data_IF_380477170532
#
_entry.id   IF_380477170532
#
_cell.length_a   1.000
_cell.length_b   1.000
_cell.length_c   1.000
_cell.angle_alpha   90.00
_cell.angle_beta   90.00
_cell.angle_gamma   90.00
#
_symmetry.space_group_name_H-M   'P 1'
#
loop_
_entity.id
_entity.type
_entity.pdbx_description
1 polymer ?
#
# COMPACT_ATOMS: atom_id res chain seq x y z
N UNK A 1 0.29 8.18 10.72
CA UNK A 1 -0.37 8.65 9.78
C UNK A 1 -1.66 7.86 9.33
N UNK A 2 -2.63 8.74 8.86
CA UNK A 2 -3.57 7.46 7.44
C UNK A 2 -3.55 8.44 6.53
N UNK A 3 -3.26 7.35 5.53
CA UNK A 3 -4.53 8.12 3.97
C UNK A 3 -5.04 7.09 3.34
N UNK A 4 -6.17 7.49 2.91
CA UNK A 4 -7.09 6.59 2.15
C UNK A 4 -7.33 6.96 0.66
N UNK A 5 -6.92 6.08 -0.24
CA UNK A 5 -7.63 6.52 -1.54
C UNK A 5 -8.02 5.47 -2.37
N UNK A 6 -8.46 5.25 -3.56
CA UNK A 6 -8.84 4.28 -4.74
C UNK A 6 -9.14 2.47 -3.95
N UNK A 7 -9.82 2.93 -2.86
CA UNK A 7 -9.94 1.55 -2.06
C UNK A 7 -8.69 0.96 -1.11
N UNK A 8 -7.27 1.55 -1.15
CA UNK A 8 -6.47 1.24 -0.28
C UNK A 8 -6.12 2.53 0.78
N UNK A 9 -5.35 1.84 1.79
CA UNK A 9 -5.31 3.09 2.87
C UNK A 9 -3.89 2.57 3.56
N UNK A 10 -3.20 3.42 3.21
CA UNK A 10 -1.95 3.74 4.19
C UNK A 10 -1.74 4.31 5.24
N UNK A 11 -1.03 3.18 5.66
CA UNK A 11 -1.12 3.68 7.54
C UNK A 11 0.49 3.25 8.02
N UNK A 12 0.80 4.71 8.57
CA UNK A 12 2.47 4.86 9.03
C UNK A 12 2.21 4.20 10.55
N UNK A 13 3.19 3.50 10.76
CA UNK A 13 3.16 2.71 12.27
C UNK A 13 5.07 3.25 12.32
N UNK A 14 4.76 3.73 13.69
CA UNK A 14 6.20 4.56 13.72
C UNK A 14 7.80 3.49 14.39
N UNK A 15 7.47 2.32 14.62
CA UNK A 15 7.86 1.43 15.10
C UNK A 15 8.69 0.38 14.21
N UNK A 16 7.01 -0.31 13.12
CA UNK A 16 7.34 -0.78 12.01
C UNK A 16 7.48 -0.34 10.21
N UNK A 17 6.90 0.83 10.55
CA UNK A 17 6.73 1.50 9.07
C UNK A 17 5.53 1.71 8.41
N UNK A 18 5.19 0.97 7.27
CA UNK A 18 3.73 1.71 6.00
C UNK A 18 3.07 0.31 5.87
N UNK A 19 1.87 0.01 6.59
CA UNK A 19 1.12 -0.60 6.27
C UNK A 19 0.33 0.19 5.27
N UNK A 20 0.16 -0.90 4.15
CA UNK A 20 -0.76 -1.26 2.91
C UNK A 20 -2.54 -2.04 3.38
N UNK A 21 -3.31 -1.38 3.07
CA UNK A 21 -4.17 -2.12 3.09
C UNK A 21 -5.54 -2.22 2.16
N UNK A 22 -5.79 -3.17 1.40
CA UNK A 22 -7.26 -3.12 0.89
C UNK A 22 -8.18 -2.49 1.83
N UNK A 23 -8.97 -1.87 1.41
CA UNK A 23 -10.23 -1.23 2.19
C UNK A 23 -11.03 -0.96 1.32
N UNK A 24 -11.63 -1.89 0.20
CA UNK A 24 -12.60 -1.83 -0.92
C UNK A 24 -13.82 -2.00 -0.33
N UNK A 25 -13.65 -2.91 0.76
CA UNK A 25 -14.73 -2.86 1.83
C UNK A 25 -14.41 -2.57 2.61
N UNK A 26 -15.52 -1.78 3.58
CA UNK A 26 -15.06 -1.03 5.26
C UNK A 26 -15.30 -1.67 5.97
N UNK A 27 -15.79 -2.60 6.00
CA UNK A 27 -16.01 -4.06 7.12
C UNK A 27 -15.36 -5.11 6.88
N UNK A 28 -14.82 -4.90 6.01
CA UNK A 28 -13.54 -6.07 6.19
C UNK A 28 -12.05 -5.69 5.51
N UNK A 29 -11.25 -4.57 6.16
CA UNK A 29 -10.07 -4.52 5.78
C UNK A 29 -9.06 -5.47 5.82
N UNK A 30 -8.59 -5.78 4.63
CA UNK A 30 -6.98 -6.60 4.68
C UNK A 30 -5.91 -6.39 4.38
N UNK A 31 -4.71 -6.43 4.90
CA UNK A 31 -3.54 -6.54 4.53
C UNK A 31 -2.85 -6.88 2.87
N UNK A 32 -2.26 -6.02 2.70
CA UNK A 32 -2.09 -6.23 0.98
C UNK A 32 -0.69 -6.03 0.37
N UNK A 33 -0.27 -5.36 1.44
CA UNK A 33 1.04 -4.96 1.37
C UNK A 33 2.27 -4.01 2.49
N UNK A 34 3.40 -3.95 2.04
CA UNK A 34 3.95 -3.35 3.70
C UNK A 34 5.44 -2.69 3.38
N UNK A 35 5.58 -2.22 3.53
CA UNK A 35 7.35 -1.01 3.48
C UNK A 35 7.96 -0.80 5.38
N UNK A 36 8.98 -2.05 5.23
CA UNK A 36 9.39 -1.87 6.15
C UNK A 36 10.29 -0.50 6.54
N UNK A 37 10.12 0.59 7.34
CA UNK A 37 10.75 1.89 7.44
C UNK A 37 10.51 2.64 8.69
N UNK A 38 11.35 2.02 9.07
CA UNK A 38 11.36 2.32 10.77
C UNK A 38 11.62 4.23 10.80
N UNK A 39 10.56 4.37 11.97
CA UNK A 39 10.55 5.87 12.44
C UNK A 39 9.37 6.62 11.52
N UNK A 40 8.35 5.96 10.53
CA UNK A 40 7.53 6.42 9.56
C UNK A 40 6.29 6.93 10.57
N UNK A 41 6.12 8.58 10.37
CA UNK A 41 5.36 9.56 11.24
C UNK A 41 3.51 9.61 10.58
N UNK A 42 4.27 9.61 9.30
CA UNK A 42 2.83 9.70 8.36
C UNK A 42 2.98 9.42 6.70
N UNK A 43 1.60 9.76 6.09
CA UNK A 43 2.00 9.19 4.70
C UNK A 43 1.21 10.01 4.15
N UNK A 44 1.54 10.70 3.07
CA UNK A 44 0.60 11.59 1.82
C UNK A 44 0.70 10.62 0.98
N UNK A 45 -0.22 10.53 0.02
CA UNK A 45 -0.49 9.68 -1.30
C UNK A 45 -0.89 10.75 -2.77
N UNK A 46 -0.12 11.00 -3.29
CA UNK A 46 -0.68 11.97 -5.08
C UNK A 46 0.27 10.90 -6.15
N UNK A 47 -0.74 11.35 -7.19
CA UNK A 47 -0.29 10.66 -8.24
C UNK A 47 1.00 9.23 -8.50
N UNK A 48 0.10 8.37 -7.21
CA UNK A 48 0.89 6.77 -7.32
C UNK A 48 2.07 6.94 -6.34
N UNK A 49 2.01 8.18 -6.23
CA UNK A 49 3.50 7.81 -5.20
C UNK A 49 3.35 8.00 -4.01
N UNK A 50 3.84 7.56 -3.12
CA UNK A 50 3.28 7.45 -1.15
C UNK A 50 4.76 8.10 -1.22
N UNK A 51 4.43 9.47 0.00
CA UNK A 51 5.69 10.63 0.26
C UNK A 51 5.77 10.19 1.94
N UNK A 52 6.45 9.76 2.67
CA UNK A 52 6.80 9.00 3.56
C UNK A 52 7.57 10.23 4.93
N UNK A 53 7.30 10.85 5.73
CA UNK A 53 8.12 11.26 6.49
C UNK A 53 8.52 10.12 7.27
N UNK A 54 10.09 9.86 7.46
CA UNK A 54 10.54 9.08 8.72
C UNK A 54 11.52 9.93 9.38
N UNK A 55 11.73 9.50 10.51
CA UNK A 55 12.28 10.23 11.82
C UNK A 55 13.99 9.70 11.57
N UNK A 56 14.25 8.78 11.05
CA UNK A 56 15.66 7.89 11.14
C UNK A 56 15.88 8.01 9.29
N UNK A 57 15.04 8.25 8.24
CA UNK A 57 15.29 8.31 6.80
C UNK A 57 15.23 9.49 5.65
N UNK A 58 14.57 10.41 6.93
CA UNK A 58 14.51 11.77 5.51
C UNK A 58 12.48 11.92 5.21
N UNK A 59 12.37 12.02 4.05
CA UNK A 59 11.42 11.80 3.20
C UNK A 59 11.55 10.48 2.37
N UNK A 60 11.13 9.74 2.35
CA UNK A 60 11.30 8.84 0.93
C UNK A 60 9.83 8.64 0.43
N UNK A 61 10.36 8.28 -0.88
CA UNK A 61 8.69 8.29 -1.95
C UNK A 61 9.71 6.81 -2.39
N UNK A 62 7.97 6.22 -2.42
CA UNK A 62 7.88 5.26 -2.51
C UNK A 62 6.43 5.04 -3.75
N UNK A 63 6.50 3.73 -4.46
CA UNK A 63 5.12 3.11 -5.65
C UNK A 63 5.17 1.99 -4.86
N UNK A 64 3.62 2.05 -4.50
CA UNK A 64 2.68 0.43 -4.51
C UNK A 64 2.52 0.10 -5.67
N UNK A 65 2.84 -1.27 -6.16
CA UNK A 65 2.43 -2.00 -7.45
C UNK A 65 1.56 -3.41 -6.97
N UNK A 66 0.47 -3.49 -6.99
CA UNK A 66 -0.09 -4.80 -6.86
C UNK A 66 0.64 -5.92 -7.40
N UNK A 67 0.80 -7.28 -6.84
CA UNK A 67 1.03 -8.22 -7.41
C UNK A 67 -0.33 -8.33 -8.32
N UNK A 68 0.01 -8.40 -9.64
CA UNK A 68 -1.16 -8.71 -10.56
C UNK A 68 -1.47 -9.85 -10.28
N UNK A 69 -3.12 -9.64 -9.98
CA UNK A 69 -3.59 -11.12 -9.86
C UNK A 69 -3.54 -11.81 -11.03
N UNK A 70 -3.08 -13.26 -10.76
CA UNK A 70 -2.81 -14.33 -11.61
C UNK A 70 -3.94 -14.63 -12.29
N UNK A 71 -4.66 -13.75 -13.23
CA UNK A 71 -5.65 -14.38 -13.70
C UNK A 71 -5.42 -15.29 -14.46
N UNK A 72 -5.55 -16.93 -14.66
CA UNK A 72 -5.14 -17.96 -14.88
C UNK A 72 -5.97 -18.10 -16.40
N UNK A 73 -4.86 -17.70 -17.42
CA UNK A 73 -5.45 -17.49 -18.74
C UNK A 73 -6.71 -18.34 -19.06
N UNK A 74 -7.94 -18.21 -19.51
CA UNK A 74 -8.61 -18.82 -20.24
C UNK A 74 -8.49 -18.85 -21.16
N UNK A 75 -8.22 -19.85 -21.47
CA UNK A 75 -7.17 -20.07 -23.32
C UNK A 75 -8.81 -21.06 -23.63
N UNK A 76 -9.49 -20.49 -24.95
CA UNK A 76 -10.55 -20.97 -25.35
C UNK A 76 -9.78 -22.70 -25.58
N UNK A 77 -11.20 -23.30 -24.80
CA UNK A 77 -10.43 -24.90 -25.22
C UNK A 77 -11.26 -25.24 -26.99
N UNK A 78 -10.51 -25.17 -27.84
CA UNK A 78 -10.66 -25.46 -29.46
C UNK A 78 -11.37 -27.14 -29.00
N UNK A 79 -12.43 -27.32 -29.37
CA UNK A 79 -12.99 -28.70 -29.82
C UNK A 79 -12.42 -28.83 -31.27
#
# INVERSE_FOLDING_TARGET
>A
GVYACDGLAYVADSEEGVYILDVSDPTSPKPCGFFNIPGAEDVFVADGLIYVPASTGGLLILRYTPPVARTTPTWPLYE
#
